data_IF_169646647580
#
_entry.id   IF_169646647580
#
_cell.length_a   1.000
_cell.length_b   1.000
_cell.length_c   1.000
_cell.angle_alpha   90.00
_cell.angle_beta   90.00
_cell.angle_gamma   90.00
#
_symmetry.space_group_name_H-M   'P 1'
#
loop_
_entity.id
_entity.type
_entity.pdbx_description
1 polymer ?
#
# COMPACT_ATOMS: atom_id res chain seq x y z
N UNK A 1 -9.94 -8.51 60.63
CA UNK A 1 -9.06 -7.35 60.41
C UNK A 1 -9.39 -6.65 59.43
N UNK A 2 -9.76 -5.38 60.15
CA UNK A 2 -9.60 -4.35 58.94
C UNK A 2 -8.75 -3.96 57.87
N UNK A 3 -8.41 -4.11 56.84
CA UNK A 3 -7.17 -3.73 56.31
C UNK A 3 -7.09 -1.95 56.66
N UNK A 4 -6.10 -1.34 57.08
CA UNK A 4 -5.86 -0.21 57.28
C UNK A 4 -6.54 0.66 55.93
N UNK A 5 -6.85 2.09 56.10
CA UNK A 5 -7.56 2.80 54.44
C UNK A 5 -6.40 2.99 53.55
N UNK A 6 -5.66 3.32 54.27
CA UNK A 6 -4.09 3.45 52.95
C UNK A 6 -3.57 2.80 52.22
N UNK A 7 -3.65 1.14 52.62
CA UNK A 7 -3.20 -0.05 51.60
C UNK A 7 -4.36 -0.36 51.04
N UNK A 8 -5.77 -0.17 51.12
CA UNK A 8 -6.64 -0.60 50.47
C UNK A 8 -6.35 0.65 48.76
N UNK A 9 -5.96 2.18 49.40
CA UNK A 9 -5.81 2.82 48.17
C UNK A 9 -4.64 2.86 47.77
N UNK A 10 -3.46 2.27 47.93
CA UNK A 10 -2.21 1.83 47.04
C UNK A 10 -2.44 0.52 46.38
N UNK A 11 -3.31 -0.13 46.65
CA UNK A 11 -3.52 -1.39 46.12
C UNK A 11 -4.32 -0.63 44.88
N UNK A 12 -5.52 -0.35 44.65
CA UNK A 12 -6.15 0.61 43.86
C UNK A 12 -5.31 1.35 43.13
N UNK A 13 -4.64 2.29 43.53
CA UNK A 13 -3.53 2.78 42.76
C UNK A 13 -2.49 1.81 41.56
N UNK A 14 -2.17 0.68 42.43
CA UNK A 14 -1.59 0.28 41.70
C UNK A 14 -2.01 -0.80 40.37
N UNK A 15 -3.19 -1.39 40.81
CA UNK A 15 -4.15 -1.67 40.02
C UNK A 15 -4.84 -1.01 38.86
N UNK A 16 -4.93 0.27 39.00
CA UNK A 16 -5.24 1.54 38.38
C UNK A 16 -3.65 1.79 36.99
N UNK A 17 -2.78 1.91 37.59
CA UNK A 17 -1.63 1.97 37.17
C UNK A 17 -1.34 0.95 35.71
N UNK A 18 -1.29 -0.09 36.51
CA UNK A 18 -1.10 -1.28 35.80
C UNK A 18 -2.20 -1.25 34.27
N UNK A 19 -3.79 -1.27 34.57
CA UNK A 19 -4.25 -1.12 33.43
C UNK A 19 -3.91 0.24 32.52
N UNK A 20 -3.96 1.16 33.17
CA UNK A 20 -2.66 2.37 32.38
C UNK A 20 -1.70 1.88 31.11
N UNK A 21 -0.67 1.35 32.03
CA UNK A 21 0.00 0.78 31.30
C UNK A 21 -0.32 0.13 30.30
N UNK A 22 -1.49 -1.10 30.41
CA UNK A 22 -1.95 -2.31 29.21
C UNK A 22 -2.77 -1.53 28.25
N UNK A 23 -3.32 -0.09 28.65
CA UNK A 23 -3.74 0.34 27.34
C UNK A 23 -3.30 1.21 26.57
N UNK A 24 -1.67 1.92 27.71
CA UNK A 24 -0.75 2.42 26.45
C UNK A 24 0.13 1.41 25.47
N UNK A 25 0.18 0.72 25.94
CA UNK A 25 0.82 -0.62 25.57
C UNK A 25 0.06 -1.32 24.39
N UNK A 26 -1.05 -1.48 24.20
CA UNK A 26 -1.85 -1.40 23.09
C UNK A 26 -2.09 -0.39 22.23
N UNK A 27 -2.44 0.86 22.65
CA UNK A 27 -2.41 1.80 21.65
C UNK A 27 -1.10 2.32 21.46
N UNK A 28 -0.22 2.13 21.25
CA UNK A 28 1.08 2.41 21.00
C UNK A 28 1.06 1.30 20.16
N UNK A 29 0.82 0.04 20.10
CA UNK A 29 1.46 -1.20 19.34
C UNK A 29 -0.24 -0.53 17.99
N UNK A 30 -1.11 -0.20 18.26
CA UNK A 30 -1.80 -0.17 17.27
C UNK A 30 -1.54 0.99 16.68
N UNK A 31 -1.19 1.84 17.07
CA UNK A 31 0.07 3.23 16.36
C UNK A 31 0.63 2.62 15.02
N UNK A 32 2.04 1.83 15.73
CA UNK A 32 2.86 1.63 15.23
C UNK A 32 2.49 0.53 13.91
N UNK A 33 1.12 -0.25 14.13
CA UNK A 33 0.77 -0.78 12.90
C UNK A 33 0.00 0.31 11.66
N UNK A 34 -0.66 1.07 12.18
CA UNK A 34 -0.99 2.03 11.53
C UNK A 34 0.12 2.83 10.63
N UNK A 35 0.80 3.13 11.45
CA UNK A 35 1.75 3.91 10.58
C UNK A 35 2.86 2.89 9.78
N UNK A 36 2.80 1.61 9.89
CA UNK A 36 3.53 0.92 8.57
C UNK A 36 3.11 0.81 7.79
N UNK A 37 1.56 0.08 7.94
CA UNK A 37 0.34 0.01 6.35
C UNK A 37 0.09 1.44 6.19
N UNK A 38 0.39 2.06 6.73
CA UNK A 38 0.38 3.64 5.84
C UNK A 38 1.83 3.78 5.07
N UNK A 39 3.34 3.87 5.44
CA UNK A 39 4.40 3.61 4.46
C UNK A 39 4.14 3.16 3.48
N UNK A 40 3.87 1.53 4.12
CA UNK A 40 4.04 1.09 2.87
C UNK A 40 2.96 1.29 1.41
N UNK A 41 1.88 1.56 1.80
CA UNK A 41 0.43 2.08 0.77
C UNK A 41 0.91 3.41 -0.11
N UNK A 42 2.05 4.05 0.87
CA UNK A 42 3.12 5.10 0.29
C UNK A 42 4.09 4.64 -0.64
N UNK A 43 4.28 3.84 -0.11
CA UNK A 43 5.72 3.54 -1.09
C UNK A 43 5.60 2.64 -2.25
N UNK A 44 4.22 1.78 -2.12
CA UNK A 44 3.53 0.85 -3.76
C UNK A 44 2.86 2.40 -4.25
N UNK A 45 2.44 3.53 -4.09
CA UNK A 45 1.75 4.49 -4.72
C UNK A 45 3.50 5.08 -5.32
N UNK A 46 3.93 5.41 -4.84
CA UNK A 46 4.96 5.99 -5.56
C UNK A 46 5.62 5.08 -6.17
N UNK A 47 5.83 3.90 -6.07
CA UNK A 47 6.59 2.62 -7.21
C UNK A 47 5.46 2.77 -8.32
N UNK A 48 4.02 2.61 -7.90
CA UNK A 48 3.18 2.53 -9.30
C UNK A 48 3.33 4.29 -10.38
N UNK A 49 3.78 5.29 -10.03
CA UNK A 49 4.06 6.58 -10.39
C UNK A 49 5.18 6.66 -10.85
N UNK A 50 5.91 6.33 -10.13
CA UNK A 50 7.35 6.29 -10.82
C UNK A 50 7.67 5.34 -11.97
N UNK A 51 7.05 4.21 -12.08
CA UNK A 51 7.16 3.31 -13.33
C UNK A 51 5.85 3.99 -14.47
N UNK A 52 4.65 4.58 -14.15
CA UNK A 52 4.55 5.53 -15.20
C UNK A 52 5.01 6.48 -15.61
N UNK A 53 5.73 7.39 -14.93
CA UNK A 53 7.00 8.34 -15.02
C UNK A 53 7.85 8.04 -15.96
N UNK A 54 8.31 6.73 -15.64
CA UNK A 54 9.29 6.02 -16.55
C UNK A 54 9.26 5.61 -18.28
N UNK A 55 7.18 5.06 -18.04
CA UNK A 55 7.06 4.70 -18.98
C UNK A 55 6.53 6.10 -20.36
N UNK A 56 6.71 7.19 -19.36
CA UNK A 56 5.93 8.23 -20.10
C UNK A 56 7.22 8.50 -21.42
N UNK A 57 8.39 8.45 -21.05
CA UNK A 57 9.95 9.04 -21.26
C UNK A 57 10.56 7.84 -22.15
N UNK A 58 10.38 6.55 -21.54
CA UNK A 58 10.92 5.42 -22.43
C UNK A 58 10.41 5.20 -23.73
N UNK A 59 11.18 4.02 -24.42
CA UNK A 59 10.47 3.34 -25.68
C UNK A 59 9.76 2.59 -25.81
N UNK A 60 8.65 1.88 -26.76
CA UNK A 60 7.52 1.04 -26.53
C UNK A 60 7.72 -0.03 -25.64
N UNK A 61 8.86 -0.50 -26.54
CA UNK A 61 9.31 -1.78 -25.16
C UNK A 61 9.56 -1.68 -24.15
N UNK A 62 10.11 -1.03 -23.31
CA UNK A 62 10.28 -0.66 -22.00
C UNK A 62 9.27 0.03 -21.61
N UNK A 63 8.21 0.71 -21.99
CA UNK A 63 7.07 1.37 -21.50
C UNK A 63 6.18 -0.54 -20.90
N UNK A 64 6.17 -1.09 -22.06
CA UNK A 64 5.59 -2.28 -22.07
C UNK A 64 5.87 -3.18 -20.61
N UNK A 65 7.48 -3.20 -20.26
CA UNK A 65 8.05 -3.81 -19.39
C UNK A 65 7.63 -3.22 -18.23
N UNK A 66 7.38 -1.98 -18.00
CA UNK A 66 7.26 -1.01 -16.62
C UNK A 66 5.67 -1.57 -16.86
N UNK A 67 4.91 -1.80 -17.87
CA UNK A 67 3.17 -2.12 -17.39
C UNK A 67 3.36 -3.56 -16.53
N UNK A 68 4.36 -4.12 -17.43
CA UNK A 68 4.31 -5.81 -16.77
C UNK A 68 4.39 -5.43 -15.36
N UNK A 69 5.53 -4.87 -15.06
CA UNK A 69 6.05 -4.61 -13.52
C UNK A 69 5.14 -4.34 -12.70
N UNK A 70 4.09 -3.16 -13.06
CA UNK A 70 3.07 -2.87 -12.29
C UNK A 70 2.10 -4.21 -12.23
N UNK A 71 1.76 -4.71 -12.94
CA UNK A 71 0.84 -5.95 -12.99
C UNK A 71 1.44 -6.97 -11.74
N UNK A 72 2.41 -7.11 -11.97
CA UNK A 72 3.07 -8.11 -11.12
C UNK A 72 3.18 -7.90 -10.14
N UNK A 73 3.72 -6.71 -9.83
CA UNK A 73 4.37 -6.03 -8.33
C UNK A 73 4.26 -6.50 -7.10
N UNK A 74 3.18 -6.83 -6.51
CA UNK A 74 2.38 -7.62 -5.52
C UNK A 74 1.29 -7.97 -5.91
N UNK A 75 0.90 -9.08 -4.94
CA UNK A 75 -0.53 -9.61 -4.96
C UNK A 75 -1.04 -8.60 -4.22
N UNK A 76 -2.43 -8.18 -3.99
CA UNK A 76 -3.08 -7.62 -3.29
C UNK A 76 -3.46 -8.60 -1.60
N UNK A 77 -3.14 -7.82 -0.60
CA UNK A 77 -3.77 -8.51 0.66
C UNK A 77 -2.64 -8.69 1.08
N UNK A 78 -1.10 -8.49 0.57
CA UNK A 78 -0.48 -9.25 1.61
C UNK A 78 0.74 -7.83 2.04
N UNK A 79 0.28 -6.97 2.08
CA UNK A 79 0.49 -5.45 3.40
C UNK A 79 -0.21 -4.77 3.35
N UNK A 80 -1.08 -4.75 3.06
CA UNK A 80 -2.81 -4.43 3.59
C UNK A 80 -3.90 -5.53 3.72
N UNK A 81 -4.48 -5.39 4.98
CA UNK A 81 -5.66 -6.19 4.49
C UNK A 81 -6.57 -5.75 3.40
N UNK A 82 -6.78 -6.82 2.45
CA UNK A 82 -7.33 -7.15 1.54
C UNK A 82 -9.16 -6.29 1.62
N UNK A 83 -9.66 -5.77 0.77
CA UNK A 83 -10.66 -4.75 1.33
C UNK A 83 -11.04 -3.21 2.68
N UNK A 84 -9.59 -3.26 2.78
CA UNK A 84 -9.13 -1.99 4.07
C UNK A 84 -9.53 -0.97 2.85
N UNK A 85 -9.61 0.56 3.79
CA UNK A 85 -9.15 1.83 2.77
C UNK A 85 -8.15 2.13 1.95
N UNK A 86 -6.94 1.65 2.87
CA UNK A 86 -5.73 1.35 2.16
C UNK A 86 -5.96 0.40 1.17
N UNK A 87 -5.91 -0.63 1.04
CA UNK A 87 -5.79 -1.59 -0.01
C UNK A 87 -6.76 -0.77 -1.18
N UNK A 88 -7.71 -0.24 -0.91
CA UNK A 88 -8.36 -0.07 -2.02
C UNK A 88 -8.16 1.21 -2.55
N UNK A 89 -6.97 2.28 -1.71
CA UNK A 89 -6.47 3.66 -2.79
C UNK A 89 -5.23 2.65 -3.55
N UNK A 90 -4.17 1.73 -2.60
CA UNK A 90 -3.21 1.29 -3.62
C UNK A 90 -3.56 0.83 -4.95
N UNK A 91 -4.78 0.45 -4.80
CA UNK A 91 -5.81 -0.56 -5.89
C UNK A 91 -6.06 0.52 -7.32
N UNK A 92 -6.36 1.43 -6.33
CA UNK A 92 -6.61 2.82 -7.24
C UNK A 92 -5.88 3.40 -7.99
N UNK A 93 -4.35 3.33 -7.58
CA UNK A 93 -3.04 4.12 -8.15
C UNK A 93 -2.72 3.03 -8.54
N UNK A 94 -3.10 1.88 -9.05
CA UNK A 94 -2.28 0.37 -9.65
C UNK A 94 -2.80 0.81 -10.60
N UNK A 95 -4.23 1.03 -10.71
CA UNK A 95 -5.00 1.10 -12.19
C UNK A 95 -5.13 2.26 -12.96
N UNK A 96 -4.58 3.23 -11.96
CA UNK A 96 -4.47 4.54 -12.62
C UNK A 96 -2.83 4.52 -13.24
N UNK A 97 -1.85 4.13 -12.53
CA UNK A 97 -0.83 3.79 -13.64
C UNK A 97 -0.69 3.19 -14.89
N UNK A 98 -1.59 1.85 -14.52
CA UNK A 98 -2.29 1.16 -15.46
C UNK A 98 -2.33 1.91 -17.12
N UNK A 99 -3.79 2.13 -16.77
CA UNK A 99 -3.97 3.54 -17.93
C UNK A 99 -3.29 4.67 -18.14
N UNK A 100 -2.54 5.46 -17.64
CA UNK A 100 -1.19 6.00 -17.97
C UNK A 100 -0.39 5.39 -18.83
N UNK A 101 0.38 3.73 -18.49
CA UNK A 101 1.09 3.42 -19.16
C UNK A 101 0.80 3.12 -20.60
N UNK A 102 -0.43 2.08 -20.62
CA UNK A 102 -0.76 2.59 -22.06
C UNK A 102 -1.48 3.46 -22.83
N UNK A 103 -1.86 4.85 -22.04
CA UNK A 103 -1.89 6.07 -22.95
C UNK A 103 -0.73 6.49 -23.35
N UNK A 104 0.36 6.44 -23.07
CA UNK A 104 1.54 6.55 -23.20
C UNK A 104 2.04 5.53 -24.57
N UNK A 105 1.62 4.74 -23.86
CA UNK A 105 2.27 3.49 -25.46
C UNK A 105 1.23 3.48 -26.50
N UNK A 106 -0.36 3.83 -26.47
CA UNK A 106 -0.88 4.30 -27.74
C UNK A 106 -0.56 5.78 -28.13
N UNK A 107 0.06 6.45 -27.41
CA UNK A 107 0.39 8.20 -28.30
C UNK A 107 1.98 7.63 -28.79
N UNK A 108 3.16 6.69 -28.28
CA UNK A 108 4.46 6.26 -29.21
C UNK A 108 3.90 5.05 -30.51
N UNK A 109 3.29 4.88 -30.54
CA UNK A 109 3.01 3.65 -31.16
C UNK A 109 1.94 3.48 -32.06
N UNK A 110 0.88 5.05 -32.05
CA UNK A 110 -0.57 4.99 -32.87
C UNK A 110 -1.62 3.91 -32.80
N UNK A 111 -1.24 2.68 -31.86
CA UNK A 111 -1.92 1.69 -31.94
C UNK A 111 -2.82 1.39 -31.00
N UNK A 112 -4.26 1.43 -31.19
CA UNK A 112 -4.94 0.90 -29.50
C UNK A 112 -5.42 -0.52 -29.64
N UNK A 113 -5.19 -1.17 -28.80
CA UNK A 113 -4.83 -2.51 -28.53
C UNK A 113 -6.32 -2.84 -26.75
N UNK A 114 -6.80 -1.42 -27.05
CA UNK A 114 -7.77 -1.54 -26.28
C UNK A 114 -7.04 -1.08 -24.32
N UNK A 115 -7.70 -2.07 -23.50
CA UNK A 115 -7.05 -1.23 -22.27
C UNK A 115 -6.72 -2.59 -21.44
N UNK A 116 -6.84 -3.47 -21.81
CA UNK A 116 -6.27 -4.89 -21.01
C UNK A 116 -4.59 -4.81 -21.31
N UNK A 117 -3.72 -4.47 -20.07
CA UNK A 117 -2.58 -4.02 -19.86
C UNK A 117 -1.96 -5.67 -20.29
N UNK A 118 -2.09 -7.18 -20.38
CA UNK A 118 -1.36 -8.12 -20.98
C UNK A 118 -1.66 -8.42 -22.10
N UNK A 119 -2.69 -7.66 -23.16
CA UNK A 119 -1.89 -7.47 -24.82
C UNK A 119 -0.73 -6.58 -24.83
N UNK A 120 -0.75 -5.30 -24.43
CA UNK A 120 0.04 -4.36 -24.35
C UNK A 120 1.27 -4.80 -23.77
N UNK A 121 1.49 -5.41 -22.50
CA UNK A 121 3.26 -6.29 -22.31
C UNK A 121 3.30 -7.71 -23.24
N UNK A 122 2.22 -7.88 -24.00
CA UNK A 122 2.25 -9.31 -25.12
C UNK A 122 3.39 -8.63 -26.39
N UNK A 123 2.81 -7.70 -26.46
CA UNK A 123 3.15 -7.38 -27.92
C UNK A 123 4.50 -6.91 -28.05
N UNK A 124 4.25 -5.89 -27.26
CA UNK A 124 5.90 -4.50 -26.96
C UNK A 124 6.88 -4.80 -25.87
N UNK A 125 6.49 -5.81 -24.80
CA UNK A 125 7.65 -6.14 -23.95
C UNK A 125 8.57 -7.49 -24.59
N UNK A 126 9.43 -6.78 -23.80
CA UNK A 126 11.12 -7.31 -24.27
C UNK A 126 11.59 -8.47 -23.58
N UNK A 127 10.85 -8.85 -22.51
CA UNK A 127 11.50 -9.93 -21.31
C UNK A 127 9.89 -10.67 -21.52
#
# INVERSE_FOLDING_TARGET
MLMPHWRRSTIGLGAACFVLLMLCGYLAARWTSLVVHTAFAEDQIRVFADAANRAARAEPGEAADSLAYVIDYYPSGTKQATGSRLDALVETARDSAILSIIRSLKAKTGENHGEDPKVWVKKYGTK
#
